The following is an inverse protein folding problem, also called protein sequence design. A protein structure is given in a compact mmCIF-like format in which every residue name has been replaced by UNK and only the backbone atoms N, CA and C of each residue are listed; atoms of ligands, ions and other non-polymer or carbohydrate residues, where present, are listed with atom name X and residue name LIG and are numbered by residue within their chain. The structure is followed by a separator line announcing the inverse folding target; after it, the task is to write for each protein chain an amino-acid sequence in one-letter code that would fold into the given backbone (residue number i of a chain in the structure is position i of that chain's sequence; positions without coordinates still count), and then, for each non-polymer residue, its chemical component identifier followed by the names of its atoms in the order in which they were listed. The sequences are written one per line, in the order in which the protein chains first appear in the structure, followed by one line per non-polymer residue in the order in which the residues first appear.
data_IF_848629806042
#
_entry.id   IF_848629806042
#
_cell.length_a   1.000
_cell.length_b   1.000
_cell.length_c   1.000
_cell.angle_alpha   90.00
_cell.angle_beta   90.00
_cell.angle_gamma   90.00
#
_symmetry.space_group_name_H-M   'P 1'
#
loop_
_entity.id
_entity.type
_entity.pdbx_description
1 polymer ?
#
# COMPACT_ATOMS: atom_id res chain seq x y z
N UNK A 1 -6.25 0.67 -9.66
CA UNK A 1 -4.92 0.60 -10.04
C UNK A 1 -4.39 -0.33 -9.40
N UNK A 2 -3.14 -0.67 -9.78
CA UNK A 2 -2.36 -2.18 -9.30
C UNK A 2 -0.90 -1.57 -9.19
N UNK A 3 -0.53 -1.95 -8.15
CA UNK A 3 1.26 -1.27 -7.45
C UNK A 3 2.05 -2.91 -7.14
N UNK A 4 2.68 -2.78 -7.81
CA UNK A 4 3.53 -4.40 -7.71
C UNK A 4 5.28 -3.75 -6.45
N UNK A 5 4.98 -3.86 -5.04
CA UNK A 5 6.06 -3.36 -4.58
C UNK A 5 5.53 -2.01 -3.68
N UNK A 6 4.60 -2.14 -3.52
CA UNK A 6 3.85 -0.87 -2.67
C UNK A 6 4.04 -0.82 -0.93
N UNK A 7 4.32 -1.60 -0.75
CA UNK A 7 4.23 -1.97 0.64
C UNK A 7 5.40 -0.46 1.58
N UNK A 8 5.62 -0.15 0.61
CA UNK A 8 7.29 0.88 1.53
C UNK A 8 7.45 1.73 -0.05
N UNK A 9 8.30 3.09 0.34
CA UNK A 9 9.10 4.03 -0.71
C UNK A 9 7.85 4.34 -1.63
N UNK A 10 8.45 4.27 -2.82
CA UNK A 10 8.04 5.55 -3.98
C UNK A 10 6.76 4.48 -4.33
N UNK A 11 6.13 2.93 -4.56
CA UNK A 11 4.70 1.90 -4.38
C UNK A 11 4.17 2.87 -3.53
N UNK A 12 4.44 3.21 -1.96
CA UNK A 12 3.53 3.49 -0.86
C UNK A 12 3.00 5.14 -1.61
N UNK A 13 3.89 5.55 -1.87
CA UNK A 13 3.78 7.29 -2.12
C UNK A 13 2.69 7.45 -3.12
N UNK A 14 2.72 6.50 -4.03
CA UNK A 14 2.16 6.81 -5.28
C UNK A 14 0.60 6.33 -5.06
N UNK A 15 0.82 5.12 -4.20
CA UNK A 15 -0.45 4.52 -3.86
C UNK A 15 -0.97 5.61 -2.63
N UNK A 16 -0.86 6.48 -1.97
CA UNK A 16 -1.44 7.21 -1.13
C UNK A 16 -1.89 8.80 -2.40
N UNK A 17 -0.96 9.05 -3.13
CA UNK A 17 -1.28 10.13 -3.87
C UNK A 17 -2.75 9.71 -4.74
N UNK A 18 -2.92 8.65 -5.23
CA UNK A 18 -3.75 8.27 -5.93
C UNK A 18 -5.16 7.93 -5.15
N UNK A 19 -4.50 7.31 -4.10
CA UNK A 19 -5.78 7.56 -2.95
C UNK A 19 -6.45 9.05 -2.78
N UNK A 20 -5.55 9.97 -2.92
CA UNK A 20 -6.88 11.30 -2.19
C UNK A 20 -7.65 11.79 -3.40
N UNK A 21 -7.46 11.14 -4.72
CA UNK A 21 -8.52 11.06 -5.80
C UNK A 21 -9.26 9.94 -5.76
N UNK A 22 -9.95 9.87 -4.93
CA UNK A 22 -10.69 8.20 -4.13
C UNK A 22 -10.32 6.81 -5.08
N UNK A 23 -9.28 6.98 -5.61
CA UNK A 23 -8.93 5.83 -6.07
C UNK A 23 -9.13 4.41 -5.53
N UNK A 24 -9.17 3.32 -6.59
CA UNK A 24 -9.21 1.53 -5.82
C UNK A 24 -7.89 1.56 -6.12
N UNK A 25 -6.77 0.67 -5.04
CA UNK A 25 -5.55 0.43 -4.90
C UNK A 25 -5.30 -0.72 -4.63
N UNK A 26 -4.34 -1.97 -5.48
CA UNK A 26 -4.56 -3.26 -5.05
C UNK A 26 -2.61 -3.10 -4.69
N UNK A 27 -2.38 -3.12 -3.78
CA UNK A 27 -0.80 -3.20 -3.22
C UNK A 27 -0.14 -4.46 -3.22
N UNK A 28 0.36 -5.36 -4.53
CA UNK A 28 0.65 -6.27 -4.12
C UNK A 28 2.29 -5.92 -3.57
N UNK A 29 2.64 -6.97 -2.22
CA UNK A 29 3.76 -6.99 -1.91
C UNK A 29 4.23 -8.47 -1.24
N UNK A 30 5.34 -8.66 -0.55
CA UNK A 30 5.99 -9.68 -0.14
C UNK A 30 5.70 -9.50 1.89
N UNK A 31 5.86 -8.32 2.18
CA UNK A 31 6.04 -7.89 3.03
C UNK A 31 4.47 -7.69 4.11
N UNK A 32 3.77 -8.99 4.44
CA UNK A 32 2.38 -8.86 5.18
C UNK A 32 2.72 -9.02 6.69
N UNK A 33 3.97 -8.88 7.32
CA UNK A 33 4.43 -9.33 8.42
C UNK A 33 5.45 -8.45 8.99
N UNK A 34 5.47 -7.67 9.82
CA UNK A 34 6.33 -6.43 9.95
C UNK A 34 7.73 -6.92 10.00
N UNK A 35 8.96 -6.61 9.73
CA UNK A 35 9.99 -7.24 9.24
C UNK A 35 11.56 -6.51 9.90
N UNK A 36 12.34 -7.37 10.67
CA UNK A 36 13.52 -6.51 11.23
C UNK A 36 14.39 -5.21 10.79
N UNK A 37 14.41 -5.32 9.48
CA UNK A 37 15.15 -4.40 8.65
C UNK A 37 14.71 -3.82 7.65
N UNK A 38 13.09 -3.78 7.88
CA UNK A 38 12.41 -3.36 6.58
C UNK A 38 11.45 -2.47 6.99
N UNK A 39 10.84 -0.99 7.03
CA UNK A 39 9.64 -0.94 7.65
C UNK A 39 8.30 -0.81 6.71
N UNK A 40 7.25 -1.25 7.02
CA UNK A 40 6.08 -1.11 6.14
C UNK A 40 5.38 -2.56 5.76
N UNK A 41 4.68 -2.58 5.92
CA UNK A 41 3.41 -3.49 5.20
C UNK A 41 2.75 -3.60 4.62
N UNK A 42 2.44 -4.53 3.51
CA UNK A 42 1.02 -4.05 2.67
C UNK A 42 -0.37 -3.61 3.22
N UNK A 43 -0.53 -4.55 4.94
CA UNK A 43 -1.34 -3.77 5.44
C UNK A 43 -1.97 -2.44 6.26
N UNK A 44 -0.41 -1.89 6.68
CA UNK A 44 -0.68 -0.58 7.15
C UNK A 44 0.08 -0.06 6.01
N UNK A 45 0.32 0.08 4.74
CA UNK A 45 -0.21 0.82 3.47
C UNK A 45 -1.44 0.31 3.06
N UNK A 46 -1.93 -0.66 3.12
CA UNK A 46 -3.29 -0.16 2.71
C UNK A 46 -4.40 0.53 3.68
N UNK A 47 -4.53 0.25 5.07
CA UNK A 47 -4.87 1.06 6.17
C UNK A 47 -4.56 3.07 5.52
N UNK A 48 -3.27 3.47 5.37
CA UNK A 48 -2.79 4.24 4.98
C UNK A 48 -3.63 4.96 3.61
N UNK A 49 -4.02 3.93 2.71
CA UNK A 49 -4.86 4.78 1.41
C UNK A 49 -6.38 4.50 1.58
N UNK A 50 -6.67 3.92 2.75
CA UNK A 50 -8.18 4.24 2.94
C UNK A 50 -8.33 5.44 4.23
N UNK A 51 -7.46 5.86 5.06
CA UNK A 51 -7.71 6.89 4.95
C UNK A 51 -7.18 8.38 4.35
N UNK A 52 -6.89 8.13 3.67
CA UNK A 52 -6.33 8.96 2.00
C UNK A 52 -7.51 9.31 1.63
N UNK A 53 -8.81 8.44 1.70
CA UNK A 53 -9.59 8.63 1.10
C UNK A 53 -10.28 7.20 -0.49
N UNK A 54 -9.45 7.16 -0.51
CA UNK A 54 -9.21 5.46 -1.38
C UNK A 54 -9.50 4.34 -0.46
N UNK A 55 -9.79 3.16 -2.03
CA UNK A 55 -10.20 1.78 -1.34
C UNK A 55 -8.99 1.29 -1.74
N UNK A 56 -8.67 0.07 -0.45
CA UNK A 56 -6.95 -0.59 -0.82
C UNK A 56 -7.51 -2.37 -0.48
N UNK A 57 -7.13 -2.99 -1.27
CA UNK A 57 -6.72 -4.27 -1.65
C UNK A 57 -5.79 -4.86 -1.22
N UNK A 58 -5.17 -5.35 -0.14
CA UNK A 58 -3.66 -5.87 -0.17
C UNK A 58 -3.36 -7.22 -0.36
N UNK A 59 -2.36 -7.76 -1.34
CA UNK A 59 -2.27 -8.79 -1.55
C UNK A 59 -0.74 -9.40 -1.49
N UNK A 60 -0.49 -10.43 -0.55
CA UNK A 60 0.20 -11.15 -0.10
C UNK A 60 1.22 -11.29 -1.39
N UNK A 61 2.27 -11.58 -1.66
CA UNK A 61 2.79 -12.09 -2.98
C UNK A 61 4.34 -13.23 -2.20
#
# INVERSE_FOLDING_TARGET
MMISGGSRGIGKAIALRAARDGARVVIAAKTDQPHPKLPGTIHETAEQVREAGGEALAVRM
#
